data_IF_670456237227
#
_entry.id   IF_670456237227
#
_cell.length_a   1.000
_cell.length_b   1.000
_cell.length_c   1.000
_cell.angle_alpha   90.00
_cell.angle_beta   90.00
_cell.angle_gamma   90.00
#
_symmetry.space_group_name_H-M   'P 1'
#
loop_
_entity.id
_entity.type
_entity.pdbx_description
1 polymer ?
#
# COMPACT_ATOMS: atom_id res chain seq x y z
N UNK A 1 8.34 26.81 11.13
CA UNK A 1 7.04 26.66 11.84
C UNK A 1 7.30 25.67 12.87
N UNK A 2 7.32 25.51 14.54
CA UNK A 2 7.97 24.73 15.43
C UNK A 2 6.42 24.16 15.01
N UNK A 3 6.55 22.49 15.36
CA UNK A 3 5.49 21.28 15.31
C UNK A 3 5.18 21.82 16.85
N UNK A 4 3.37 22.13 16.79
CA UNK A 4 2.50 22.04 17.99
C UNK A 4 2.85 20.88 19.02
N UNK A 5 3.65 20.79 20.40
CA UNK A 5 4.10 19.37 20.86
C UNK A 5 2.73 18.56 21.04
N UNK A 6 1.27 19.04 21.26
CA UNK A 6 0.46 18.25 21.78
C UNK A 6 -0.37 17.81 20.17
N UNK A 7 0.41 17.87 19.17
CA UNK A 7 -0.46 17.66 17.30
C UNK A 7 0.13 15.89 17.29
N UNK A 8 1.29 15.62 17.89
CA UNK A 8 1.96 14.21 17.82
C UNK A 8 1.23 12.92 18.59
N UNK A 9 0.55 13.70 19.82
CA UNK A 9 0.25 11.97 20.13
C UNK A 9 -1.45 12.01 19.76
N UNK A 10 -1.99 13.53 19.46
CA UNK A 10 -3.33 13.53 19.00
C UNK A 10 -3.44 13.00 18.08
N UNK A 11 -2.70 12.98 16.90
CA UNK A 11 -2.19 12.30 15.71
C UNK A 11 -2.06 10.82 15.80
N UNK A 12 -1.37 10.16 16.52
CA UNK A 12 -0.82 8.44 16.92
C UNK A 12 -2.04 8.21 17.35
N UNK A 13 -3.20 8.99 18.36
CA UNK A 13 -4.47 8.46 19.42
C UNK A 13 -5.09 7.90 18.12
N UNK A 14 -5.54 8.51 16.96
CA UNK A 14 -5.90 9.22 15.95
C UNK A 14 -6.06 7.74 15.16
N UNK A 15 -4.73 7.51 14.69
CA UNK A 15 -4.10 6.27 13.53
C UNK A 15 -3.93 5.08 14.21
N UNK A 16 -4.02 4.94 15.67
CA UNK A 16 -4.18 3.53 16.32
C UNK A 16 -5.57 3.16 16.22
N UNK A 17 -6.45 4.53 16.51
CA UNK A 17 -8.08 3.93 16.45
C UNK A 17 -8.82 3.73 14.84
N UNK A 18 -8.10 4.26 14.12
CA UNK A 18 -8.30 4.02 12.29
C UNK A 18 -7.72 2.70 12.03
N UNK A 19 -6.48 2.25 12.81
CA UNK A 19 -6.27 0.95 12.16
C UNK A 19 -7.08 -0.21 12.99
N UNK A 20 -7.32 -0.12 14.28
CA UNK A 20 -7.78 -0.75 14.86
C UNK A 20 -9.71 -0.81 14.39
N UNK A 21 -9.97 -0.31 13.81
CA UNK A 21 -11.26 0.20 13.03
C UNK A 21 -11.37 -1.00 11.95
N UNK A 22 -10.54 -0.24 11.17
CA UNK A 22 -9.89 -1.14 9.85
C UNK A 22 -9.93 -2.49 9.82
N UNK A 23 -9.15 -2.89 10.85
CA UNK A 23 -9.17 -4.16 10.78
C UNK A 23 -10.34 -4.84 11.32
N UNK A 24 -11.19 -4.50 12.07
CA UNK A 24 -12.69 -4.52 12.80
C UNK A 24 -13.74 -5.20 11.00
N UNK A 25 -12.99 -4.16 10.37
CA UNK A 25 -13.78 -3.80 9.39
C UNK A 25 -13.45 -5.16 8.44
N UNK A 26 -11.97 -5.40 8.27
CA UNK A 26 -11.46 -6.33 7.33
C UNK A 26 -12.12 -8.14 8.16
N UNK A 27 -12.49 -8.15 9.27
CA UNK A 27 -13.05 -9.49 10.12
C UNK A 27 -14.29 -9.32 9.76
N UNK A 28 -14.92 -8.68 9.68
CA UNK A 28 -16.68 -8.02 9.74
C UNK A 28 -17.26 -8.44 8.64
N UNK A 29 -16.78 -8.64 6.90
CA UNK A 29 -16.48 -8.45 5.69
C UNK A 29 -16.34 -9.96 6.18
N UNK A 30 -17.20 -11.13 5.02
CA UNK A 30 -17.46 -12.27 5.04
C UNK A 30 -17.09 -12.63 3.70
N UNK A 31 -16.35 -13.90 3.51
CA UNK A 31 -16.75 -14.22 2.31
C UNK A 31 -18.39 -14.88 2.15
N UNK A 32 -18.85 -14.46 0.73
CA UNK A 32 -20.60 -15.19 0.42
C UNK A 32 -21.37 -13.88 1.20
N UNK A 33 -20.82 -12.35 1.75
CA UNK A 33 -21.80 -11.33 1.56
C UNK A 33 -21.55 -10.64 0.15
N UNK A 34 -20.01 -10.56 -0.77
CA UNK A 34 -19.78 -9.85 -1.66
C UNK A 34 -19.13 -10.81 -2.29
N UNK A 35 -19.08 -10.38 -3.51
CA UNK A 35 -17.75 -10.84 -4.55
C UNK A 35 -16.44 -11.11 -4.08
N UNK A 36 -15.92 -12.33 -4.63
CA UNK A 36 -14.20 -12.12 -3.41
C UNK A 36 -13.23 -11.55 -4.03
N UNK A 37 -13.76 -11.22 -5.33
CA UNK A 37 -12.72 -9.66 -5.90
C UNK A 37 -12.71 -8.32 -4.93
N UNK A 38 -13.40 -8.51 -5.20
CA UNK A 38 -14.49 -6.81 -3.91
C UNK A 38 -13.63 -7.35 -2.81
N UNK A 39 -13.66 -8.03 -2.30
CA UNK A 39 -13.13 -8.55 -0.73
C UNK A 39 -11.98 -8.53 -0.76
N UNK A 40 -11.15 -8.94 -1.60
CA UNK A 40 -9.83 -9.53 -1.67
C UNK A 40 -9.11 -7.63 -1.86
N UNK A 41 -9.59 -6.73 -2.82
CA UNK A 41 -9.53 -5.81 -2.70
C UNK A 41 -9.42 -4.72 -1.48
N UNK A 42 -11.23 -4.74 -0.67
CA UNK A 42 -10.64 -4.01 0.47
C UNK A 42 -9.80 -4.77 1.16
N UNK A 43 -9.61 -6.00 1.39
CA UNK A 43 -8.34 -6.03 2.42
C UNK A 43 -6.90 -5.67 2.45
N UNK A 44 -7.15 -5.77 0.67
CA UNK A 44 -5.39 -5.25 0.33
C UNK A 44 -5.41 -3.92 0.84
N UNK A 45 -6.45 -3.28 0.46
CA UNK A 45 -6.21 -1.31 0.63
C UNK A 45 -6.54 -1.18 2.26
N UNK A 46 -7.02 -1.72 2.76
CA UNK A 46 -7.17 -2.09 4.45
C UNK A 46 -5.74 -2.37 5.12
N UNK A 47 -4.87 -3.03 4.67
CA UNK A 47 -3.65 -3.61 5.18
C UNK A 47 -2.82 -2.92 4.63
N UNK A 48 -2.74 -2.24 3.45
CA UNK A 48 -2.05 -0.89 2.98
C UNK A 48 -2.21 0.30 3.90
N UNK A 49 -3.64 0.77 4.30
CA UNK A 49 -3.95 1.78 5.00
C UNK A 49 -3.29 1.62 6.60
N UNK A 50 -3.47 0.61 6.88
CA UNK A 50 -2.69 0.05 8.30
C UNK A 50 -0.45 0.11 8.11
N UNK A 51 -0.59 0.05 7.31
CA UNK A 51 0.87 -0.30 6.99
C UNK A 51 1.42 1.46 6.83
N UNK A 52 0.88 2.42 6.10
CA UNK A 52 0.75 3.67 5.79
C UNK A 52 1.30 4.09 7.81
N UNK A 53 -0.38 3.80 8.29
CA UNK A 53 -0.57 4.37 9.41
C UNK A 53 0.85 3.92 10.18
N UNK A 54 0.83 2.86 10.33
CA UNK A 54 2.40 2.03 11.19
C UNK A 54 3.45 2.83 10.93
N UNK A 55 3.64 3.55 10.03
CA UNK A 55 4.88 4.03 9.32
C UNK A 55 4.72 5.85 9.70
N UNK A 56 4.33 6.18 9.91
CA UNK A 56 3.83 7.71 10.25
C UNK A 56 4.17 7.77 12.05
N UNK A 57 3.31 6.51 12.48
CA UNK A 57 3.61 6.63 13.72
C UNK A 57 5.32 6.28 13.86
N UNK A 58 5.57 5.42 13.35
CA UNK A 58 6.99 4.91 14.11
C UNK A 58 8.02 6.10 13.20
N UNK A 59 7.67 7.11 12.14
CA UNK A 59 8.13 8.55 12.04
C UNK A 59 8.32 9.28 12.53
N UNK A 60 7.15 9.77 13.27
CA UNK A 60 6.67 10.77 14.31
C UNK A 60 7.47 10.25 16.08
N UNK A 61 7.74 9.05 16.15
CA UNK A 61 8.24 8.79 17.25
C UNK A 61 9.98 8.75 17.39
N UNK A 62 10.35 8.48 16.15
CA UNK A 62 11.64 8.48 15.92
C UNK A 62 12.44 10.35 15.57
N UNK A 63 11.52 10.63 15.39
CA UNK A 63 11.60 11.99 15.28
C UNK A 63 11.89 12.84 16.93
N UNK A 64 10.68 12.31 17.42
CA UNK A 64 10.44 12.99 18.66
C UNK A 64 11.69 12.17 19.77
N UNK A 65 11.87 10.91 19.45
CA UNK A 65 13.18 10.84 20.63
C UNK A 65 14.64 11.33 20.14
N UNK A 66 15.02 11.92 19.25
CA UNK A 66 15.74 12.96 18.30
C UNK A 66 16.68 11.88 17.31
N UNK A 67 15.92 10.71 17.26
CA UNK A 67 16.76 9.70 15.75
C UNK A 67 16.51 10.39 14.99
N UNK A 68 17.20 9.64 14.03
CA UNK A 68 17.25 10.02 12.45
C UNK A 68 16.33 8.91 11.99
N UNK A 69 14.56 9.55 11.51
CA UNK A 69 13.59 9.10 10.91
C UNK A 69 13.44 8.52 9.40
N UNK A 70 15.07 9.14 8.78
CA UNK A 70 15.01 8.42 7.52
C UNK A 70 15.51 6.87 6.97
N UNK A 71 16.02 6.57 8.51
CA UNK A 71 15.91 4.85 8.40
C UNK A 71 14.82 4.01 7.90
N UNK A 72 13.49 4.63 8.64
CA UNK A 72 12.31 4.57 8.00
C UNK A 72 12.24 3.78 6.33
N UNK A 73 13.10 4.73 5.51
CA UNK A 73 12.78 4.80 4.31
C UNK A 73 13.06 3.57 3.46
N UNK A 74 13.92 2.89 3.69
CA UNK A 74 14.09 1.31 3.53
C UNK A 74 13.41 0.42 3.78
N UNK A 75 12.67 0.43 4.75
CA UNK A 75 11.55 -0.71 5.01
C UNK A 75 10.15 -0.10 4.23
N UNK A 76 9.48 1.19 4.05
CA UNK A 76 8.68 2.07 2.89
C UNK A 76 8.83 1.87 1.65
N UNK A 77 10.28 1.36 1.28
CA UNK A 77 10.59 1.07 -0.25
C UNK A 77 10.77 -0.01 -0.01
N UNK A 78 11.01 -1.16 0.63
CA UNK A 78 10.68 -2.55 0.35
C UNK A 78 9.27 -2.95 0.19
N UNK A 79 8.23 -2.48 1.64
CA UNK A 79 6.76 -2.73 1.00
C UNK A 79 6.00 -2.14 0.03
N UNK A 80 6.64 -0.86 -0.26
CA UNK A 80 6.62 -0.36 -1.99
C UNK A 80 6.16 -1.51 -2.88
N UNK A 81 8.20 -1.83 -3.13
CA UNK A 81 7.70 -2.97 -3.69
C UNK A 81 6.94 -4.96 -3.91
N UNK A 82 7.06 -4.99 -3.00
CA UNK A 82 6.26 -5.91 -1.93
C UNK A 82 4.92 -5.79 -2.51
N UNK A 83 4.65 -4.66 -2.23
CA UNK A 83 2.76 -4.26 -2.99
C UNK A 83 2.40 -3.70 -4.53
N UNK A 84 3.69 -3.14 -4.89
CA UNK A 84 3.80 -3.48 -6.31
C UNK A 84 3.44 -4.69 -7.28
N UNK A 85 4.76 -5.57 -6.79
CA UNK A 85 5.05 -6.87 -7.40
C UNK A 85 3.37 -7.34 -7.21
N UNK A 86 3.04 -7.85 -6.46
CA UNK A 86 1.82 -8.22 -5.78
C UNK A 86 0.13 -7.68 -6.83
N UNK A 87 0.59 -6.91 -7.11
CA UNK A 87 -0.59 -5.89 -7.51
C UNK A 87 -0.37 -6.70 -8.92
N UNK A 88 1.27 -6.07 -9.47
CA UNK A 88 0.99 -6.66 -11.01
C UNK A 88 0.67 -8.31 -11.38
N UNK A 89 0.84 -9.16 -10.41
CA UNK A 89 0.83 -10.30 -10.40
C UNK A 89 -0.94 -10.61 -9.90
N UNK A 90 -1.61 -9.65 -9.39
CA UNK A 90 -3.02 -9.98 -9.64
C UNK A 90 -3.54 -9.29 -11.17
N UNK A 91 -3.02 -8.11 -11.40
CA UNK A 91 -3.68 -7.95 -12.75
C UNK A 91 -2.99 -8.77 -13.85
N UNK A 92 -1.68 -9.67 -13.55
CA UNK A 92 -1.47 -10.72 -15.15
C UNK A 92 -2.59 -11.72 -14.97
N UNK A 93 -3.12 -11.98 -13.67
CA UNK A 93 -3.79 -13.65 -13.34
C UNK A 93 -5.40 -13.13 -13.93
N UNK A 94 -5.41 -11.36 -13.97
CA UNK A 94 -7.12 -10.77 -14.42
C UNK A 94 -7.34 -11.21 -15.92
N UNK A 95 -5.72 -10.90 -16.77
CA UNK A 95 -5.26 -10.75 -17.97
C UNK A 95 -5.46 -12.29 -17.98
N UNK A 96 -4.61 -13.31 -17.57
CA UNK A 96 -4.84 -14.83 -18.15
C UNK A 96 -6.13 -15.56 -18.31
N UNK A 97 -7.09 -14.74 -16.92
CA UNK A 97 -8.44 -15.16 -16.96
C UNK A 97 -9.41 -14.47 -17.67
N UNK A 98 -8.88 -13.53 -18.68
CA UNK A 98 -10.07 -12.51 -19.54
C UNK A 98 -10.99 -11.59 -18.69
N UNK A 99 -10.87 -11.69 -17.45
CA UNK A 99 -11.66 -10.66 -16.63
C UNK A 99 -11.10 -9.20 -16.99
N UNK A 100 -9.42 -8.62 -17.09
CA UNK A 100 -9.13 -7.65 -17.64
C UNK A 100 -9.00 -7.84 -19.34
N UNK A 101 -9.54 -7.07 -20.18
CA UNK A 101 -9.44 -7.14 -21.62
C UNK A 101 -9.21 -6.02 -22.27
N UNK A 102 -8.75 -5.66 -23.78
CA UNK A 102 -7.95 -4.37 -24.95
C UNK A 102 -9.32 -3.39 -23.94
N UNK A 103 -10.83 -3.78 -24.35
CA UNK A 103 -11.75 -2.64 -23.56
C UNK A 103 -11.84 -2.14 -21.98
N UNK A 104 -11.06 -3.17 -21.17
CA UNK A 104 -10.86 -2.27 -19.91
C UNK A 104 -10.44 -1.26 -19.51
N UNK A 105 -11.16 0.20 -19.20
CA UNK A 105 -10.99 1.20 -18.59
C UNK A 105 -9.23 0.93 -17.51
N UNK A 106 -8.23 2.17 -18.25
CA UNK A 106 -6.90 2.02 -18.19
C UNK A 106 -5.99 1.19 -18.21
N UNK A 107 -6.18 0.09 -19.06
CA UNK A 107 -5.36 -1.12 -19.53
C UNK A 107 -4.56 -0.67 -20.44
N UNK A 108 -4.50 0.53 -21.15
CA UNK A 108 -3.79 1.63 -21.84
C UNK A 108 -2.38 2.01 -21.14
N UNK A 109 -2.67 2.99 -20.04
CA UNK A 109 -1.92 3.51 -18.81
C UNK A 109 -0.89 2.47 -18.09
N UNK A 110 -1.70 0.95 -17.90
CA UNK A 110 -1.07 0.48 -16.89
C UNK A 110 0.32 -0.25 -18.29
N UNK A 111 -0.17 -0.08 -19.14
CA UNK A 111 0.85 -1.33 -20.12
C UNK A 111 2.03 -0.12 -20.30
N UNK A 112 1.75 1.46 -20.68
CA UNK A 112 2.87 2.24 -20.47
C UNK A 112 2.95 2.63 -19.26
N UNK A 113 3.02 2.14 -18.37
CA UNK A 113 3.51 2.40 -16.82
C UNK A 113 4.25 1.06 -16.82
N UNK A 114 4.22 -0.22 -17.05
CA UNK A 114 5.06 -1.62 -16.90
C UNK A 114 5.99 -1.02 -17.68
N UNK A 115 5.68 -0.76 -19.22
CA UNK A 115 6.83 -0.57 -20.03
C UNK A 115 7.86 0.39 -19.89
N UNK A 116 7.84 1.57 -19.48
CA UNK A 116 8.40 2.24 -18.61
C UNK A 116 9.15 1.59 -17.42
N UNK A 117 8.80 1.04 -16.12
CA UNK A 117 9.36 0.23 -15.35
C UNK A 117 10.13 -0.99 -15.45
N UNK A 118 9.93 -1.75 -16.96
CA UNK A 118 10.94 -2.53 -17.87
C UNK A 118 12.33 -2.22 -18.38
N UNK A 119 12.00 -1.07 -18.67
CA UNK A 119 13.30 -0.32 -19.21
C UNK A 119 13.64 0.57 -18.25
N UNK A 120 13.68 0.45 -17.06
CA UNK A 120 14.35 1.14 -15.87
C UNK A 120 15.20 0.05 -15.38
N UNK A 121 14.52 -1.10 -15.15
CA UNK A 121 14.94 -2.21 -14.34
C UNK A 121 15.69 -2.84 -15.42
N UNK A 122 15.71 -3.40 -16.95
CA UNK A 122 16.97 -3.73 -17.17
C UNK A 122 17.62 -3.34 -17.46
N UNK A 123 18.86 -1.59 -16.85
CA UNK A 123 18.98 -0.92 -17.09
C UNK A 123 19.95 -1.10 -15.59
N UNK A 124 19.38 -1.99 -14.55
CA UNK A 124 20.23 -2.18 -13.09
C UNK A 124 20.15 -4.24 -13.30
N UNK A 125 19.18 -4.46 -13.90
CA UNK A 125 19.32 -6.28 -14.18
C UNK A 125 19.27 -6.17 -15.82
N UNK A 126 20.63 -6.39 -16.12
CA UNK A 126 21.03 -6.15 -17.61
C UNK A 126 21.52 -7.91 -17.78
N UNK A 127 19.99 -8.22 -18.48
CA UNK A 127 20.11 -9.62 -19.24
C UNK A 127 21.74 -10.22 -19.49
#
# INVERSE_FOLDING_TARGET
MAQDPQQGPELSSRLKKTNEELKHLQDSVKTGMINVKVLMDFRNATERARQASAAVQQWLETQGKGSDPYKLMEQVMRQRLEMATQLIKDVTSDLESLDVDLNTPGLPEFNRAVRTLTERLSKLFPY
#
